data_IF_484611306253
#
_entry.id   IF_484611306253
#
_cell.length_a   1.000
_cell.length_b   1.000
_cell.length_c   1.000
_cell.angle_alpha   90.00
_cell.angle_beta   90.00
_cell.angle_gamma   90.00
#
_symmetry.space_group_name_H-M   'P 1'
#
loop_
_entity.id
_entity.type
_entity.pdbx_description
1 polymer ?
#
# COMPACT_ATOMS: atom_id res chain seq x y z
N UNK A 1 7.74 35.09 -48.65
CA UNK A 1 7.38 35.39 -46.96
C UNK A 1 5.64 35.52 -46.69
N UNK A 2 5.02 34.85 -46.18
CA UNK A 2 3.88 35.44 -46.05
C UNK A 2 3.91 35.98 -44.15
N UNK A 3 3.40 37.19 -44.54
CA UNK A 3 3.27 38.61 -43.47
C UNK A 3 2.17 37.73 -42.46
N UNK A 4 2.40 37.42 -41.27
CA UNK A 4 1.16 37.27 -40.26
C UNK A 4 1.04 38.44 -39.64
N UNK A 5 -0.74 38.59 -39.82
CA UNK A 5 -1.15 40.08 -39.16
C UNK A 5 -1.25 39.57 -37.93
N UNK A 6 -1.12 41.19 -37.03
CA UNK A 6 -1.60 40.82 -35.65
C UNK A 6 -2.76 40.63 -35.14
N UNK A 7 -3.53 40.59 -35.65
CA UNK A 7 -5.32 39.46 -35.69
C UNK A 7 -4.98 37.74 -35.53
N UNK A 8 -4.25 37.05 -36.34
CA UNK A 8 -4.23 35.59 -35.90
C UNK A 8 -3.18 35.41 -34.31
N UNK A 9 -2.96 36.04 -33.60
CA UNK A 9 -2.15 35.97 -32.49
C UNK A 9 -3.50 36.59 -31.38
N UNK A 10 -4.27 36.77 -31.32
CA UNK A 10 -5.20 37.50 -30.36
C UNK A 10 -6.00 36.26 -30.41
N UNK A 11 -6.52 35.61 -31.70
CA UNK A 11 -7.56 34.81 -31.50
C UNK A 11 -7.32 33.12 -30.77
N UNK A 12 -5.52 32.80 -31.28
CA UNK A 12 -5.27 31.74 -30.48
C UNK A 12 -4.71 31.83 -28.98
N UNK A 13 -4.25 33.04 -29.12
CA UNK A 13 -4.11 33.61 -27.23
C UNK A 13 -5.61 32.99 -26.47
N UNK A 14 -6.75 33.40 -26.88
CA UNK A 14 -8.24 33.30 -26.37
C UNK A 14 -9.05 31.95 -26.51
N UNK A 15 -8.26 31.10 -27.79
CA UNK A 15 -8.45 29.46 -28.04
C UNK A 15 -7.44 28.82 -26.35
N UNK A 16 -6.62 28.99 -26.32
CA UNK A 16 -5.55 28.19 -25.13
C UNK A 16 -6.03 28.96 -23.94
N UNK A 17 -6.45 30.01 -23.58
CA UNK A 17 -7.25 31.04 -22.51
C UNK A 17 -8.53 30.12 -22.09
N UNK A 18 -9.47 29.60 -23.07
CA UNK A 18 -10.51 28.82 -22.69
C UNK A 18 -10.01 27.57 -22.59
N UNK A 19 -9.17 26.96 -22.99
CA UNK A 19 -8.51 25.52 -22.68
C UNK A 19 -8.31 25.36 -21.38
N UNK A 20 -7.65 26.36 -20.89
CA UNK A 20 -6.28 26.04 -19.52
C UNK A 20 -7.96 26.70 -18.72
N UNK A 21 -9.42 27.46 -18.93
CA UNK A 21 -10.22 27.74 -18.12
C UNK A 21 -11.43 25.91 -18.00
N UNK A 22 -11.29 25.41 -19.01
CA UNK A 22 -12.31 24.14 -18.89
C UNK A 22 -11.59 23.15 -18.40
N UNK A 23 -10.40 22.67 -18.52
CA UNK A 23 -9.34 22.38 -18.17
C UNK A 23 -9.41 22.53 -16.12
N UNK A 24 -9.66 23.78 -15.69
CA UNK A 24 -9.38 23.91 -14.28
C UNK A 24 -10.98 23.46 -13.71
N UNK A 25 -12.40 23.87 -14.69
CA UNK A 25 -13.18 23.20 -14.03
C UNK A 25 -13.24 21.91 -14.11
N UNK A 26 -12.82 21.04 -15.06
CA UNK A 26 -12.79 19.60 -15.51
C UNK A 26 -12.18 18.95 -13.84
N UNK A 27 -11.18 19.81 -13.49
CA UNK A 27 -10.27 19.18 -12.67
C UNK A 27 -11.29 19.46 -11.54
N UNK A 28 -11.54 20.72 -10.83
CA UNK A 28 -12.55 20.90 -9.53
C UNK A 28 -13.83 20.10 -9.26
N UNK A 29 -14.18 19.34 -10.85
CA UNK A 29 -16.17 18.38 -10.79
C UNK A 29 -14.87 17.11 -10.58
N UNK A 30 -14.13 16.96 -11.28
CA UNK A 30 -13.60 15.38 -11.33
C UNK A 30 -14.05 14.55 -10.03
N UNK A 31 -12.86 15.25 -8.93
CA UNK A 31 -13.04 14.24 -7.72
C UNK A 31 -14.40 14.09 -7.07
N UNK A 32 -15.63 15.23 -7.16
CA UNK A 32 -16.64 14.46 -6.57
C UNK A 32 -17.53 13.54 -7.47
N UNK A 33 -16.95 13.35 -8.65
CA UNK A 33 -18.07 12.42 -9.69
C UNK A 33 -17.09 11.35 -9.39
N UNK A 34 -15.87 11.51 -9.25
CA UNK A 34 -15.10 10.16 -9.27
C UNK A 34 -15.83 9.22 -8.00
N UNK A 35 -15.22 9.88 -6.93
CA UNK A 35 -16.49 9.43 -5.31
C UNK A 35 -17.28 8.90 -5.48
N UNK A 36 -18.27 9.62 -6.20
CA UNK A 36 -19.93 9.10 -6.27
C UNK A 36 -19.52 7.87 -7.12
N UNK A 37 -18.91 7.57 -8.12
CA UNK A 37 -18.29 6.59 -8.88
C UNK A 37 -18.56 5.15 -7.99
N UNK A 38 -17.57 5.62 -7.64
CA UNK A 38 -16.44 4.54 -6.35
C UNK A 38 -18.06 4.34 -5.42
N UNK A 39 -18.78 5.23 -4.62
CA UNK A 39 -19.55 5.31 -3.94
C UNK A 39 -20.58 3.89 -4.30
N UNK A 40 -21.23 4.28 -5.64
CA UNK A 40 -21.93 3.31 -6.28
C UNK A 40 -21.39 2.11 -6.13
N UNK A 41 -20.52 1.92 -7.30
CA UNK A 41 -19.49 0.68 -7.05
C UNK A 41 -19.55 0.16 -6.06
N UNK A 42 -19.13 0.79 -4.55
CA UNK A 42 -19.25 0.07 -3.46
C UNK A 42 -20.38 -1.12 -2.80
N UNK A 43 -21.93 -0.03 -3.09
CA UNK A 43 -23.31 -0.55 -3.36
C UNK A 43 -23.18 -1.86 -4.12
N UNK A 44 -23.06 -1.78 -5.41
CA UNK A 44 -23.03 -2.80 -6.26
C UNK A 44 -22.46 -4.33 -5.50
N UNK A 45 -21.49 -3.89 -4.88
CA UNK A 45 -20.53 -4.76 -4.14
C UNK A 45 -21.36 -5.81 -3.34
N UNK A 46 -22.46 -5.14 -2.37
CA UNK A 46 -23.14 -5.39 -1.10
C UNK A 46 -23.42 -6.90 -1.37
N UNK A 47 -24.26 -7.53 -2.14
CA UNK A 47 -24.37 -8.87 -2.63
C UNK A 47 -23.35 -9.70 -3.07
N UNK A 48 -22.10 -9.35 -3.26
CA UNK A 48 -20.92 -9.91 -3.54
C UNK A 48 -19.61 -10.32 -2.32
N UNK A 49 -20.08 -8.94 -1.39
CA UNK A 49 -19.56 -9.02 -0.25
C UNK A 49 -20.50 -9.91 0.97
N UNK A 50 -21.72 -9.68 0.67
CA UNK A 50 -22.36 -10.85 1.32
C UNK A 50 -22.31 -12.19 1.19
N UNK A 51 -22.38 -12.44 -0.20
CA UNK A 51 -21.95 -13.64 -0.34
C UNK A 51 -20.84 -14.35 -0.03
N UNK A 52 -19.14 -13.51 -0.20
CA UNK A 52 -18.49 -14.06 0.68
C UNK A 52 -17.78 -14.07 1.76
N UNK A 53 -18.51 -13.37 2.59
CA UNK A 53 -18.82 -13.62 4.26
C UNK A 53 -19.52 -14.70 4.92
N UNK A 54 -20.93 -14.72 4.04
CA UNK A 54 -21.89 -16.30 3.97
C UNK A 54 -20.77 -17.79 4.03
N UNK A 55 -19.83 -17.37 2.67
CA UNK A 55 -19.12 -18.44 2.13
C UNK A 55 -18.00 -18.64 3.70
N UNK A 56 -17.39 -17.80 3.63
CA UNK A 56 -16.62 -17.72 4.64
C UNK A 56 -16.61 -18.13 5.84
N UNK A 57 -17.72 -17.62 6.68
CA UNK A 57 -18.47 -18.48 8.07
C UNK A 57 -18.93 -19.75 7.74
N UNK A 58 -19.04 -20.02 6.39
CA UNK A 58 -19.71 -21.86 6.54
C UNK A 58 -18.56 -22.64 6.09
N UNK A 59 -17.14 -21.93 5.41
CA UNK A 59 -16.80 -23.03 5.08
C UNK A 59 -15.29 -23.05 6.09
N UNK A 60 -15.00 -21.76 6.89
CA UNK A 60 -14.04 -22.07 7.58
C UNK A 60 -13.20 -20.78 6.60
N UNK A 61 -13.16 -21.03 5.56
CA UNK A 61 -12.64 -20.30 4.83
C UNK A 61 -12.40 -19.34 3.63
N UNK A 62 -11.95 -18.19 2.90
CA UNK A 62 -12.25 -17.30 2.08
C UNK A 62 -12.45 -18.72 0.86
N UNK A 63 -13.30 -18.26 -0.31
CA UNK A 63 -12.99 -19.32 -1.55
C UNK A 63 -11.98 -19.09 -2.30
N UNK A 64 -11.40 -19.86 -3.11
CA UNK A 64 -10.20 -19.66 -3.74
C UNK A 64 -10.32 -19.17 -5.19
N UNK A 65 -11.84 -18.92 -5.25
CA UNK A 65 -12.16 -17.94 -6.83
C UNK A 65 -13.53 -17.56 -6.11
N UNK A 66 -14.01 -16.34 -7.03
CA UNK A 66 -15.36 -15.97 -7.19
C UNK A 66 -16.44 -17.23 -7.57
N UNK A 67 -15.71 -17.70 -8.66
CA UNK A 67 -16.90 -19.06 -9.06
C UNK A 67 -17.70 -20.31 -8.00
N UNK A 68 -16.94 -20.27 -7.27
CA UNK A 68 -17.15 -20.88 -5.60
C UNK A 68 -18.35 -20.88 -4.74
N UNK A 69 -18.56 -19.45 -5.09
CA UNK A 69 -20.04 -18.51 -4.58
C UNK A 69 -21.38 -19.16 -5.65
N UNK A 70 -20.84 -19.28 -6.71
CA UNK A 70 -22.19 -19.53 -7.35
C UNK A 70 -22.64 -21.45 -7.59
N UNK A 71 -23.20 -21.55 -7.72
CA UNK A 71 -25.16 -20.56 -7.86
C UNK A 71 -25.38 -20.41 -6.23
N UNK A 72 -24.92 -20.94 -5.09
CA UNK A 72 -25.68 -21.25 -3.79
C UNK A 72 -25.15 -20.26 -3.08
N UNK A 73 -24.31 -19.10 -3.34
CA UNK A 73 -24.47 -17.63 -2.87
C UNK A 73 -24.21 -16.54 -2.91
N UNK A 74 -24.51 -16.48 -4.56
CA UNK A 74 -25.24 -15.68 -5.45
C UNK A 74 -25.40 -15.90 -6.57
N UNK A 75 -26.41 -15.81 -7.28
CA UNK A 75 -26.94 -16.05 -8.71
C UNK A 75 -25.53 -15.55 -10.01
N UNK A 76 -25.20 -14.58 -9.55
CA UNK A 76 -24.28 -13.81 -10.51
C UNK A 76 -22.95 -12.61 -10.06
N UNK A 77 -21.75 -13.10 -10.28
CA UNK A 77 -21.23 -11.97 -9.85
C UNK A 77 -21.58 -10.67 -10.52
N UNK A 78 -21.75 -9.33 -9.75
CA UNK A 78 -22.39 -8.17 -9.63
C UNK A 78 -21.28 -7.64 -10.69
N UNK A 79 -21.31 -6.16 -11.81
CA UNK A 79 -20.31 -5.64 -12.16
C UNK A 79 -20.10 -4.62 -11.28
N UNK A 80 -19.19 -3.97 -11.70
CA UNK A 80 -18.90 -2.84 -10.86
C UNK A 80 -19.84 -1.10 -11.24
N UNK A 81 -20.31 -1.52 -12.06
CA UNK A 81 -21.20 -0.28 -12.70
C UNK A 81 -19.95 0.77 -12.95
N UNK A 82 -18.88 0.47 -13.14
CA UNK A 82 -17.88 1.61 -14.13
C UNK A 82 -17.66 1.51 -15.27
N UNK A 83 -17.89 2.18 -16.33
CA UNK A 83 -17.62 1.36 -17.73
C UNK A 83 -16.66 1.16 -17.77
N UNK A 84 -15.10 1.65 -17.77
CA UNK A 84 -13.61 1.76 -17.78
C UNK A 84 -13.38 0.29 -16.85
N UNK A 85 -14.03 0.06 -15.97
CA UNK A 85 -13.30 -0.93 -14.59
C UNK A 85 -14.72 -2.09 -14.05
N UNK A 86 -15.69 -2.51 -15.32
CA UNK A 86 -16.98 -3.11 -15.57
C UNK A 86 -16.33 -4.63 -14.46
N UNK A 87 -15.40 -5.03 -13.87
CA UNK A 87 -15.25 -6.37 -13.25
C UNK A 87 -14.73 -6.05 -11.73
N UNK A 88 -14.94 -6.91 -10.65
CA UNK A 88 -14.59 -6.90 -9.27
C UNK A 88 -13.42 -7.74 -8.99
N UNK A 89 -12.19 -7.10 -8.93
CA UNK A 89 -10.93 -8.31 -8.70
C UNK A 89 -10.98 -8.94 -7.29
N UNK A 90 -10.49 -10.03 -6.91
CA UNK A 90 -10.65 -11.30 -6.11
C UNK A 90 -9.46 -11.42 -5.89
N UNK A 91 -8.83 -11.39 -4.46
CA UNK A 91 -7.20 -12.29 -3.65
C UNK A 91 -7.42 -12.34 -3.07
N UNK A 92 -7.23 -13.85 -2.46
CA UNK A 92 -7.15 -14.43 -1.00
C UNK A 92 -5.81 -13.48 -0.50
N UNK A 93 -5.79 -13.22 0.54
CA UNK A 93 -5.14 -12.68 1.73
C UNK A 93 -4.07 -13.64 2.60
N UNK A 94 -3.00 -13.76 2.79
CA UNK A 94 -2.02 -14.03 3.68
C UNK A 94 -2.92 -14.14 4.79
N UNK A 95 -3.80 -13.60 5.22
CA UNK A 95 -4.65 -13.13 6.60
C UNK A 95 -3.66 -11.68 7.28
N UNK A 96 -3.75 -11.81 8.99
CA UNK A 96 -3.10 -10.54 9.18
C UNK A 96 -1.50 -10.34 9.33
N UNK A 97 -1.03 -9.26 8.79
CA UNK A 97 0.31 -9.53 8.58
C UNK A 97 0.86 -7.73 9.68
N UNK A 98 1.44 -7.88 9.72
CA UNK A 98 2.25 -6.50 10.43
C UNK A 98 3.67 -5.82 10.46
N UNK A 99 4.21 -5.01 10.28
CA UNK A 99 5.68 -4.46 10.08
C UNK A 99 5.68 -4.04 11.35
N UNK A 100 7.38 -4.58 11.91
CA UNK A 100 7.73 -4.08 12.83
C UNK A 100 9.51 -3.28 12.46
N UNK A 101 9.67 -2.64 12.61
CA UNK A 101 11.03 -2.12 12.49
C UNK A 101 11.78 -1.45 13.96
N UNK A 102 12.88 -1.29 13.36
CA UNK A 102 14.29 -0.69 14.12
C UNK A 102 14.97 0.44 13.57
N UNK A 103 14.65 1.61 13.84
CA UNK A 103 15.62 2.49 14.32
C UNK A 103 17.87 2.43 13.71
N UNK A 104 18.23 2.02 12.66
CA UNK A 104 19.51 1.94 12.83
C UNK A 104 20.39 3.00 12.82
N UNK A 105 19.58 4.14 13.06
CA UNK A 105 20.48 5.59 12.88
C UNK A 105 20.61 6.47 11.51
N UNK A 106 21.06 7.61 11.48
CA UNK A 106 21.00 8.60 10.47
C UNK A 106 22.33 8.19 9.44
N UNK A 107 21.70 8.07 8.40
CA UNK A 107 22.82 8.02 6.86
C UNK A 107 23.42 8.88 7.26
N UNK A 108 23.62 10.20 7.76
CA UNK A 108 24.64 11.32 8.09
C UNK A 108 25.22 11.93 6.54
N UNK A 109 23.90 11.80 5.66
CA UNK A 109 23.63 12.50 3.75
C UNK A 109 24.51 11.43 3.33
N UNK A 110 24.51 10.54 3.62
CA UNK A 110 25.35 8.92 2.40
C UNK A 110 24.48 8.59 1.57
N UNK A 111 24.64 8.63 0.45
CA UNK A 111 23.62 8.06 -0.42
C UNK A 111 22.80 6.51 -0.52
N UNK A 112 21.57 6.32 -0.45
CA UNK A 112 20.98 4.78 -0.33
C UNK A 112 21.02 4.38 -1.24
N UNK A 113 21.05 3.31 -1.58
CA UNK A 113 20.94 2.17 -2.63
C UNK A 113 19.49 1.61 -2.56
N UNK A 114 18.90 1.51 -3.90
CA UNK A 114 17.57 1.04 -3.99
C UNK A 114 16.26 2.11 -3.85
N UNK A 115 15.06 1.72 -4.02
CA UNK A 115 13.82 2.59 -3.39
C UNK A 115 13.89 2.67 -2.53
N UNK A 116 13.07 3.95 -1.67
CA UNK A 116 12.33 4.04 -0.67
C UNK A 116 11.17 2.82 -0.55
N UNK A 117 11.45 2.26 -0.01
CA UNK A 117 10.20 1.17 0.46
C UNK A 117 9.09 1.29 1.64
N UNK A 118 9.93 1.87 2.91
CA UNK A 118 8.37 1.85 4.17
C UNK A 118 8.82 3.51 4.36
N UNK A 119 7.75 3.68 4.67
CA UNK A 119 7.59 5.44 4.79
C UNK A 119 8.08 5.94 6.51
N UNK A 120 8.12 4.66 6.97
CA UNK A 120 8.27 4.64 9.06
C UNK A 120 9.52 4.77 9.18
N UNK A 121 9.71 5.75 10.54
CA UNK A 121 10.88 6.18 10.97
C UNK A 121 11.17 7.88 10.39
N UNK A 122 12.46 8.27 10.45
CA UNK A 122 12.94 9.31 10.03
C UNK A 122 13.23 8.73 8.72
N UNK A 123 12.74 9.80 7.38
CA UNK A 123 13.96 9.98 6.52
C UNK A 123 14.96 9.66 5.81
N UNK A 124 15.95 10.11 6.92
CA UNK A 124 17.12 10.58 7.11
C UNK A 124 17.91 9.21 7.43
N UNK A 125 17.08 8.21 8.30
CA UNK A 125 17.61 7.01 8.71
C UNK A 125 17.65 5.98 8.28
N UNK A 126 18.44 5.19 8.00
CA UNK A 126 18.48 3.27 7.60
C UNK A 126 17.33 2.81 8.86
N UNK A 127 16.52 1.87 8.28
CA UNK A 127 15.32 1.19 9.52
C UNK A 127 16.05 -0.60 8.82
N UNK A 128 15.73 -1.34 10.25
CA UNK A 128 15.54 -2.52 9.42
C UNK A 128 13.76 -2.63 9.97
N UNK A 129 13.17 -3.36 8.66
CA UNK A 129 11.86 -3.76 9.21
C UNK A 129 11.41 -5.06 8.78
N UNK A 130 10.75 -5.93 9.68
CA UNK A 130 10.40 -7.21 9.60
C UNK A 130 8.96 -7.32 9.17
N UNK A 131 8.15 -8.22 8.45
CA UNK A 131 7.39 -8.45 7.66
C UNK A 131 6.89 -9.38 8.69
N UNK A 132 5.94 -9.36 9.64
CA UNK A 132 5.18 -10.40 10.73
C UNK A 132 3.84 -10.83 9.95
N UNK A 133 3.81 -12.59 10.53
CA UNK A 133 2.57 -13.15 10.14
C UNK A 133 1.54 -12.34 11.56
N UNK A 134 0.58 -14.00 11.05
CA UNK A 134 -0.33 -13.02 12.36
C UNK A 134 0.12 -13.86 13.84
N UNK A 135 0.89 -14.74 13.29
CA UNK A 135 1.38 -15.55 14.82
C UNK A 135 2.65 -14.32 15.28
N UNK A 136 3.17 -13.55 14.51
CA UNK A 136 4.38 -12.57 15.04
C UNK A 136 5.73 -13.50 14.54
N UNK A 137 5.69 -14.32 13.58
CA UNK A 137 6.82 -15.21 13.13
C UNK A 137 7.30 -14.02 11.80
N UNK A 138 8.93 -13.99 11.77
CA UNK A 138 9.36 -13.67 10.66
C UNK A 138 8.92 -13.80 9.15
N UNK A 139 8.04 -13.10 8.18
CA UNK A 139 7.90 -13.67 6.72
C UNK A 139 8.94 -12.78 5.45
N UNK A 140 9.25 -11.65 5.95
CA UNK A 140 10.27 -11.19 5.61
C UNK A 140 11.19 -10.07 6.29
N UNK A 141 12.57 -9.73 5.97
CA UNK A 141 13.21 -8.94 6.64
C UNK A 141 13.96 -8.13 5.66
N UNK A 142 14.13 -6.63 5.91
CA UNK A 142 14.68 -5.83 4.96
C UNK A 142 15.50 -4.56 5.83
N UNK A 143 16.18 -4.55 4.96
CA UNK A 143 17.22 -3.08 5.33
C UNK A 143 16.84 -1.77 4.23
N UNK A 144 16.34 -0.99 4.68
CA UNK A 144 15.47 0.14 3.97
C UNK A 144 16.72 0.93 4.07
N UNK A 145 16.94 1.61 3.22
CA UNK A 145 17.79 3.04 2.64
C UNK A 145 19.04 3.27 3.57
N UNK A 146 19.26 2.05 3.48
CA UNK A 146 20.72 1.50 4.24
C UNK A 146 22.21 2.12 2.78
N UNK A 147 22.84 2.78 3.52
CA UNK A 147 24.21 3.27 3.06
C UNK A 147 24.83 2.73 1.76
N UNK A 148 25.52 2.46 0.70
CA UNK A 148 25.74 1.87 -0.13
C UNK A 148 27.39 1.06 0.47
N UNK A 149 28.09 1.69 1.24
CA UNK A 149 28.97 1.48 1.66
C UNK A 149 28.94 1.62 3.51
N UNK A 150 29.10 0.40 4.23
CA UNK A 150 29.09 0.58 5.82
C UNK A 150 29.57 -1.07 5.53
N UNK A 151 30.97 -1.13 6.48
CA UNK A 151 31.69 -1.52 6.96
C UNK A 151 31.05 -2.84 7.83
N UNK A 152 30.87 -4.18 7.57
CA UNK A 152 30.33 -4.19 8.92
C UNK A 152 31.28 -4.90 10.17
N UNK A 153 30.37 -5.34 11.45
CA UNK A 153 31.15 -5.38 12.90
C UNK A 153 30.31 -6.42 13.68
N UNK A 154 30.81 -7.05 14.16
CA UNK A 154 30.24 -8.03 15.10
C UNK A 154 29.21 -7.53 15.57
N UNK A 155 28.00 -8.06 16.14
CA UNK A 155 27.03 -7.88 16.76
C UNK A 155 27.39 -7.58 18.68
N UNK A 156 26.82 -6.90 18.74
CA UNK A 156 26.94 -6.18 20.38
C UNK A 156 25.95 -6.01 20.67
N UNK A 157 25.44 -6.55 21.50
CA UNK A 157 23.74 -6.21 22.22
C UNK A 157 23.91 -5.00 23.37
N UNK A 158 24.81 -4.52 23.87
CA UNK A 158 25.29 -3.66 24.94
C UNK A 158 24.95 -2.12 23.96
N UNK A 159 25.83 -2.00 23.27
CA UNK A 159 26.13 -1.27 21.68
C UNK A 159 24.76 -0.86 20.72
N UNK A 160 24.34 -2.56 20.58
CA UNK A 160 22.44 -1.92 19.74
C UNK A 160 21.88 -1.28 20.42
N UNK A 161 21.63 -1.81 21.72
CA UNK A 161 20.44 -0.85 23.12
C UNK A 161 20.90 0.24 22.94
N UNK A 162 22.54 0.77 23.39
CA UNK A 162 22.70 2.34 23.16
C UNK A 162 22.23 2.84 21.56
N UNK A 163 21.91 2.25 20.82
CA UNK A 163 21.52 2.75 19.33
C UNK A 163 23.24 2.93 18.84
N UNK A 164 24.39 2.76 19.23
CA UNK A 164 25.69 3.04 18.23
C UNK A 164 25.73 1.91 17.18
N UNK A 165 26.19 2.13 16.54
CA UNK A 165 26.78 1.32 15.11
C UNK A 165 25.77 0.51 14.46
N UNK A 166 24.36 0.69 14.68
CA UNK A 166 23.20 -1.07 14.68
C UNK A 166 23.27 -0.56 13.15
N UNK A 167 23.78 0.10 12.06
CA UNK A 167 23.49 -0.28 10.47
C UNK A 167 24.88 -0.79 10.47
N UNK A 168 25.99 -0.91 11.49
CA UNK A 168 27.02 -1.38 10.61
C UNK A 168 26.83 -3.39 10.97
N UNK A 169 26.31 -3.47 12.51
CA UNK A 169 25.83 -4.35 13.21
C UNK A 169 24.57 -5.60 12.54
N UNK A 170 23.63 -4.75 11.97
CA UNK A 170 22.52 -5.12 11.30
C UNK A 170 22.67 -6.59 10.18
N UNK A 171 23.88 -5.89 9.37
CA UNK A 171 24.38 -6.58 8.11
C UNK A 171 24.71 -7.54 8.25
N UNK A 172 25.81 -7.92 9.56
CA UNK A 172 26.23 -8.86 9.86
C UNK A 172 25.30 -9.67 10.56
N UNK A 173 24.81 -8.75 11.69
CA UNK A 173 23.50 -10.22 12.07
C UNK A 173 22.70 -10.86 11.47
N UNK A 174 22.02 -10.22 10.27
CA UNK A 174 21.60 -10.90 9.36
C UNK A 174 21.74 -11.66 8.12
N UNK A 175 22.64 -11.57 7.95
CA UNK A 175 23.75 -12.83 7.41
C UNK A 175 23.96 -14.11 7.96
N UNK A 176 24.44 -13.37 9.37
CA UNK A 176 24.95 -14.40 10.34
C UNK A 176 23.40 -15.38 11.12
N UNK A 177 22.90 -15.08 11.17
CA UNK A 177 21.33 -15.24 12.25
C UNK A 177 20.59 -15.22 11.26
N UNK A 178 19.74 -16.52 10.61
CA UNK A 178 18.68 -16.54 9.73
C UNK A 178 17.13 -15.57 10.70
N UNK A 179 16.91 -14.78 10.34
CA UNK A 179 15.70 -13.97 10.91
C UNK A 179 14.07 -14.48 10.36
N UNK A 180 14.12 -15.42 9.38
CA UNK A 180 12.89 -15.50 8.74
C UNK A 180 12.30 -16.75 9.45
N UNK A 181 11.57 -17.10 10.19
CA UNK A 181 10.77 -17.85 10.82
C UNK A 181 11.02 -17.72 12.25
N UNK A 182 11.66 -16.56 12.98
CA UNK A 182 11.95 -16.63 14.37
C UNK A 182 10.75 -15.39 14.26
N UNK A 183 9.63 -16.01 15.79
CA UNK A 183 9.29 -14.95 16.58
C UNK A 183 9.78 -13.06 16.77
N UNK A 184 8.81 -12.54 16.75
CA UNK A 184 9.20 -10.99 17.09
C UNK A 184 9.54 -11.24 18.55
N UNK A 185 8.84 -11.84 19.61
CA UNK A 185 9.14 -11.88 20.87
C UNK A 185 10.43 -12.43 21.18
N UNK A 186 11.41 -13.73 20.73
CA UNK A 186 12.84 -14.06 20.43
C UNK A 186 13.43 -12.90 19.69
N UNK A 187 13.14 -12.18 18.85
CA UNK A 187 13.99 -11.10 18.43
C UNK A 187 14.06 -9.82 19.38
N UNK A 188 13.08 -9.46 20.02
CA UNK A 188 12.97 -8.75 21.46
C UNK A 188 14.07 -8.53 22.26
N UNK A 189 14.05 -9.84 22.64
CA UNK A 189 15.33 -10.60 23.86
C UNK A 189 16.44 -9.97 23.18
N UNK A 190 17.16 -10.08 21.99
CA UNK A 190 18.48 -9.94 21.23
C UNK A 190 18.21 -8.47 21.01
N UNK A 191 17.64 -7.79 19.93
CA UNK A 191 17.42 -6.46 19.23
C UNK A 191 16.47 -4.87 20.52
N UNK A 192 15.96 -5.56 21.55
CA UNK A 192 15.26 -4.65 22.48
C UNK A 192 13.87 -4.60 21.17
N UNK A 193 12.78 -3.77 22.25
CA UNK A 193 11.92 -3.13 21.56
C UNK A 193 12.03 -2.64 19.93
N UNK A 194 11.21 -2.72 19.09
CA UNK A 194 10.94 -2.09 17.74
C UNK A 194 10.79 -0.39 18.18
N UNK A 195 11.13 -0.07 17.25
CA UNK A 195 11.26 1.67 16.95
C UNK A 195 9.61 1.85 16.70
N UNK A 196 8.86 0.78 15.88
CA UNK A 196 7.49 1.18 16.32
C UNK A 196 6.98 -0.51 15.05
N UNK A 197 5.74 -0.16 15.36
CA UNK A 197 5.02 -1.31 14.65
C UNK A 197 3.26 -0.73 13.87
N UNK A 198 2.81 -1.05 12.97
CA UNK A 198 1.98 -0.79 12.35
C UNK A 198 1.07 -2.30 11.11
N UNK A 199 0.29 -2.32 11.08
CA UNK A 199 -0.35 -3.16 10.04
C UNK A 199 -0.40 -3.16 8.53
N UNK A 200 0.02 -3.87 8.14
CA UNK A 200 0.41 -4.00 6.85
C UNK A 200 -0.52 -4.94 5.82
N UNK A 201 -1.38 -6.22 6.17
CA UNK A 201 -2.69 -6.25 6.26
C UNK A 201 -3.11 -6.90 7.15
N UNK A 202 -4.97 -6.82 6.90
CA UNK A 202 -5.60 -7.02 8.27
C UNK A 202 -6.98 -7.94 7.76
N UNK A 203 -6.86 -8.62 7.00
CA UNK A 203 -8.20 -9.38 5.66
C UNK A 203 -7.65 -11.08 5.46
N UNK A 204 -8.45 -11.54 5.35
CA UNK A 204 -8.31 -13.14 4.61
C UNK A 204 -8.51 -12.75 3.25
N UNK A 205 -9.30 -11.97 2.77
CA UNK A 205 -9.30 -11.35 1.45
C UNK A 205 -9.47 -10.18 0.99
N UNK A 206 -9.55 -9.70 -0.39
CA UNK A 206 -9.57 -8.46 -0.55
C UNK A 206 -10.19 -8.66 -1.84
N UNK A 207 -11.56 -7.10 -2.48
CA UNK A 207 -11.98 -7.23 -3.46
C UNK A 207 -11.74 -6.05 -3.76
N UNK A 208 -10.99 -5.39 -4.80
CA UNK A 208 -10.69 -4.43 -5.50
C UNK A 208 -11.62 -4.13 -6.63
N UNK A 209 -11.42 -2.54 -6.97
CA UNK A 209 -11.30 -2.18 -8.67
C UNK A 209 -9.88 -1.31 -8.61
N UNK A 210 -9.24 -2.00 -9.62
CA UNK A 210 -7.93 -1.03 -10.26
C UNK A 210 -8.02 -0.20 -11.00
N UNK A 211 -8.51 1.48 -10.64
CA UNK A 211 -8.69 2.57 -11.31
C UNK A 211 -7.91 3.15 -11.68
N UNK A 212 -6.47 3.43 -12.18
CA UNK A 212 -5.46 4.42 -12.64
C UNK A 212 -6.23 5.67 -13.30
N UNK A 213 -5.94 6.73 -12.75
CA UNK A 213 -5.87 7.91 -13.76
C UNK A 213 -4.90 8.26 -14.53
N UNK A 214 -5.23 8.54 -15.65
CA UNK A 214 -4.07 8.75 -16.59
C UNK A 214 -3.08 7.82 -16.97
N UNK A 215 -1.96 8.10 -17.71
CA UNK A 215 -0.72 7.33 -17.93
C UNK A 215 0.03 6.93 -16.57
N UNK A 216 0.28 7.65 -15.69
CA UNK A 216 0.90 6.88 -14.24
C UNK A 216 -0.05 7.45 -13.26
N UNK A 217 -1.03 6.48 -12.87
CA UNK A 217 -1.24 6.38 -11.77
C UNK A 217 -1.59 4.80 -11.02
N UNK A 218 -1.37 4.84 -10.19
CA UNK A 218 -2.25 3.35 -9.63
C UNK A 218 -3.06 3.07 -8.85
N UNK A 219 -3.66 3.91 -8.40
CA UNK A 219 -5.48 4.27 -7.63
C UNK A 219 -6.01 2.85 -7.59
N UNK A 220 -6.09 2.40 -6.81
CA UNK A 220 -6.77 1.51 -6.23
C UNK A 220 -8.22 1.43 -5.07
N UNK A 221 -8.99 1.04 -5.38
CA UNK A 221 -10.36 1.12 -4.76
C UNK A 221 -10.78 -0.40 -4.02
N UNK A 222 -10.84 -0.42 -2.64
CA UNK A 222 -11.08 -1.78 -2.36
C UNK A 222 -11.41 -2.34 -0.93
N UNK A 223 -11.89 -3.26 -0.81
CA UNK A 223 -12.50 -3.43 0.52
C UNK A 223 -11.93 -4.74 1.07
N UNK A 224 -11.67 -4.49 2.44
CA UNK A 224 -11.13 -5.79 3.17
C UNK A 224 -12.43 -5.72 4.49
N UNK A 225 -13.09 -7.44 4.72
CA UNK A 225 -13.69 -7.79 5.54
C UNK A 225 -13.61 -7.25 7.02
N UNK A 226 -12.25 -7.07 7.80
CA UNK A 226 -12.62 -5.78 9.01
C UNK A 226 -12.59 -4.83 9.24
N UNK A 227 -12.67 -4.50 7.69
CA UNK A 227 -12.55 -2.52 7.28
C UNK A 227 -11.54 -1.77 8.21
N UNK A 228 -10.60 -2.53 8.33
CA UNK A 228 -9.27 -1.95 9.17
C UNK A 228 -8.69 -1.51 8.15
N UNK A 229 -8.39 -0.69 7.52
CA UNK A 229 -7.07 -0.09 6.83
C UNK A 229 -6.14 0.48 7.27
N UNK A 230 -4.81 0.33 6.40
CA UNK A 230 -3.95 1.37 7.37
C UNK A 230 -3.42 2.72 6.92
N UNK A 231 -2.75 3.39 6.89
CA UNK A 231 -2.79 4.57 5.92
C UNK A 231 -2.00 4.43 5.16
N UNK A 232 -1.42 3.83 4.89
CA UNK A 232 -0.87 3.78 3.63
C UNK A 232 -1.00 2.37 3.43
N UNK A 233 -1.48 1.88 1.85
CA UNK A 233 -1.35 0.65 1.02
C UNK A 233 -1.25 0.91 -0.49
N UNK A 234 -0.65 -0.38 -1.36
CA UNK A 234 -0.94 -0.15 -2.15
C UNK A 234 -0.13 0.57 -3.38
N UNK A 235 0.78 1.35 -2.49
CA UNK A 235 2.25 2.31 -2.98
C UNK A 235 1.67 3.78 -2.19
N UNK A 236 0.11 4.02 -2.08
CA UNK A 236 -0.91 5.62 -1.70
C UNK A 236 -1.08 5.75 -0.13
N UNK A 237 -1.38 7.07 -0.24
CA UNK A 237 -2.11 7.23 1.03
C UNK A 237 -3.94 6.17 0.82
N UNK A 238 -4.45 6.23 1.78
CA UNK A 238 -5.85 5.39 2.02
C UNK A 238 -6.65 6.61 2.70
N UNK A 239 -7.72 6.92 1.81
CA UNK A 239 -8.79 7.69 2.30
C UNK A 239 -10.47 6.28 2.34
N UNK A 240 -10.73 6.58 3.51
CA UNK A 240 -12.13 5.55 4.03
C UNK A 240 -13.17 6.11 2.52
N UNK A 241 -13.68 5.62 1.97
CA UNK A 241 -15.11 5.78 1.16
C UNK A 241 -16.18 4.95 2.05
N UNK A 242 -16.93 4.83 2.40
CA UNK A 242 -18.00 4.39 3.84
C UNK A 242 -17.50 3.32 3.85
N UNK A 243 -17.50 1.97 3.88
CA UNK A 243 -16.81 0.74 4.05
C UNK A 243 -15.98 0.11 3.29
N UNK A 244 -15.22 0.85 2.19
CA UNK A 244 -14.22 0.73 1.28
C UNK A 244 -12.95 2.06 1.54
N UNK A 245 -11.57 1.39 0.81
CA UNK A 245 -10.59 2.11 1.29
C UNK A 245 -10.31 2.50 -0.22
N UNK A 246 -10.00 3.86 -0.57
CA UNK A 246 -9.24 4.41 -2.02
C UNK A 246 -7.97 4.62 -1.68
N UNK A 247 -7.35 4.13 -2.34
CA UNK A 247 -5.77 4.45 -2.51
C UNK A 247 -5.62 5.58 -3.72
N UNK A 248 -5.01 6.47 -3.48
CA UNK A 248 -4.36 7.41 -4.45
C UNK A 248 -2.84 7.71 -3.47
N UNK A 249 -2.53 8.14 -5.13
CA UNK A 249 -0.60 8.43 -5.06
C UNK A 249 -0.62 10.09 -5.05
#
# INVERSE_FOLDING_TARGET
MRKWTSRTYASAGWACLLWIGWGFVGIQYYWPVRYWGLERASHRADPLISALERFTKEQGRPPAKLSELLPRYIREIPTTGLPAYPTFKYERLPGRQSLAFWDLGSRNGLPMRGLWVYPDGKPEHAIMALTLSERGEVLDARMDRMPEQVLDVAFDQAKWKSGVERMRMVRLFAKTHSLKGRTLGELKKILGEPAGTRCLVDASWEIRIDCPMGILNWDTFYYWPTQRYPKQSHGGGVVRVGKWAYVHE
#
